data_IF_819647334816
#
_entry.id   IF_819647334816
#
_cell.length_a   1.000
_cell.length_b   1.000
_cell.length_c   1.000
_cell.angle_alpha   90.00
_cell.angle_beta   90.00
_cell.angle_gamma   90.00
#
_symmetry.space_group_name_H-M   'P 1'
#
loop_
_entity.id
_entity.type
_entity.pdbx_description
1 polymer ?
#
# COMPACT_ATOMS: atom_id res chain seq x y z
N UNK A 1 -25.50 1.32 -2.70
CA UNK A 1 -25.24 0.57 -1.44
C UNK A 1 -24.31 0.97 -0.34
N UNK A 2 -23.07 1.71 -0.96
CA UNK A 2 -22.14 2.28 -0.04
C UNK A 2 -21.98 3.33 0.65
N UNK A 3 -23.49 3.88 0.76
CA UNK A 3 -24.09 5.36 1.29
C UNK A 3 -24.61 4.73 2.81
N UNK A 4 -25.27 3.62 2.83
CA UNK A 4 -25.74 3.13 3.69
C UNK A 4 -25.37 2.60 4.78
N UNK A 5 -23.93 2.03 4.20
CA UNK A 5 -22.78 1.55 5.52
C UNK A 5 -22.15 2.39 5.86
N UNK A 6 -21.74 3.39 5.39
CA UNK A 6 -21.21 4.67 5.95
C UNK A 6 -21.89 5.25 7.68
N UNK A 7 -23.29 5.30 7.41
CA UNK A 7 -24.14 5.93 8.41
C UNK A 7 -24.41 4.53 9.71
N UNK A 8 -24.24 3.42 9.21
CA UNK A 8 -24.17 2.33 10.05
C UNK A 8 -23.48 2.32 11.08
N UNK A 9 -21.51 2.74 10.30
CA UNK A 9 -20.28 2.48 11.07
C UNK A 9 -20.37 3.32 12.02
N UNK A 10 -19.91 2.93 13.54
CA UNK A 10 -19.29 3.66 14.75
C UNK A 10 -18.12 3.92 14.85
N UNK A 11 -16.97 3.20 14.16
CA UNK A 11 -15.64 3.40 14.06
C UNK A 11 -15.01 3.53 12.62
N UNK A 12 -14.14 4.31 12.71
CA UNK A 12 -13.44 3.94 11.27
C UNK A 12 -11.47 3.83 11.49
N UNK A 13 -11.52 3.72 10.39
CA UNK A 13 -9.74 3.08 10.56
C UNK A 13 -9.03 4.48 10.35
N UNK A 14 -7.81 4.80 11.04
CA UNK A 14 -7.21 5.96 10.90
C UNK A 14 -5.79 5.67 11.01
N UNK A 15 -5.20 6.02 9.54
CA UNK A 15 -3.63 5.61 9.47
C UNK A 15 -2.96 6.96 9.99
N UNK A 16 -2.12 6.94 11.14
CA UNK A 16 -1.34 7.63 11.84
C UNK A 16 -0.23 7.99 11.21
N UNK A 17 0.45 7.01 10.25
CA UNK A 17 1.88 7.28 10.22
C UNK A 17 2.49 6.05 10.01
N UNK A 18 3.85 5.78 9.74
CA UNK A 18 4.47 4.38 9.89
C UNK A 18 5.87 4.49 10.62
N UNK A 19 6.46 3.65 10.65
CA UNK A 19 7.60 3.84 11.93
C UNK A 19 8.66 2.72 10.83
N UNK A 20 9.64 3.13 10.98
CA UNK A 20 10.59 2.31 10.46
C UNK A 20 11.13 1.37 11.33
N UNK A 21 11.07 0.00 10.55
CA UNK A 21 11.55 -0.97 11.56
C UNK A 21 13.29 -1.03 12.07
N UNK A 22 14.11 -1.20 13.20
CA UNK A 22 15.11 -1.78 13.09
C UNK A 22 14.98 -3.31 12.91
N UNK A 23 15.77 -3.95 11.97
CA UNK A 23 16.37 -5.41 11.83
C UNK A 23 16.34 -5.80 12.72
N UNK A 24 17.59 -5.34 13.56
CA UNK A 24 18.35 -5.52 14.94
C UNK A 24 17.28 -5.46 16.45
N UNK A 25 15.79 -4.98 16.37
CA UNK A 25 15.70 -5.13 17.19
C UNK A 25 13.98 -6.31 17.43
N UNK A 26 14.20 -7.91 17.49
CA UNK A 26 13.21 -8.59 17.76
C UNK A 26 12.03 -7.90 18.43
N UNK A 27 12.13 -6.98 18.79
CA UNK A 27 10.87 -6.62 20.05
C UNK A 27 10.04 -6.19 19.01
N UNK A 28 8.48 -6.31 18.99
CA UNK A 28 7.63 -5.65 18.08
C UNK A 28 7.11 -4.49 18.12
N UNK A 29 6.39 -3.85 17.12
CA UNK A 29 6.14 -2.13 16.54
C UNK A 29 5.69 -1.95 18.33
N UNK A 30 6.40 -0.78 19.09
CA UNK A 30 6.08 0.09 19.68
C UNK A 30 4.69 0.65 19.52
N UNK A 31 3.40 0.55 20.42
CA UNK A 31 2.12 1.26 20.23
C UNK A 31 2.90 2.51 20.65
N UNK A 32 2.82 3.20 20.00
CA UNK A 32 3.02 5.24 20.16
C UNK A 32 1.72 5.84 20.11
N UNK A 33 1.74 6.69 21.20
CA UNK A 33 0.60 7.52 21.66
C UNK A 33 -0.71 7.32 20.68
N UNK A 34 -1.91 7.35 22.03
CA UNK A 34 -2.73 7.17 21.81
C UNK A 34 -3.50 8.64 21.20
N UNK A 35 -4.32 9.09 20.57
CA UNK A 35 -5.06 10.29 19.97
C UNK A 35 -6.00 10.88 21.82
N UNK A 36 -5.30 12.26 22.27
CA UNK A 36 -6.16 12.77 23.21
C UNK A 36 -7.41 13.63 22.82
N UNK A 37 -8.41 13.32 23.68
CA UNK A 37 -9.55 14.14 23.86
C UNK A 37 -9.10 15.72 23.50
N UNK A 38 -9.29 16.62 22.76
CA UNK A 38 -8.73 18.04 22.24
C UNK A 38 -7.51 17.99 21.03
N UNK A 39 -7.10 16.94 20.70
CA UNK A 39 -6.15 17.33 19.65
C UNK A 39 -7.07 17.26 18.45
N UNK A 40 -6.68 18.10 17.49
CA UNK A 40 -6.90 18.60 15.93
C UNK A 40 -6.06 17.37 15.60
N UNK A 41 -6.20 16.53 14.14
CA UNK A 41 -6.24 16.20 13.10
C UNK A 41 -6.20 16.47 11.56
N UNK A 42 -5.32 17.23 10.61
CA UNK A 42 -5.57 17.05 9.34
C UNK A 42 -5.39 15.91 8.56
N UNK A 43 -6.36 15.46 7.98
CA UNK A 43 -6.51 13.84 7.71
C UNK A 43 -6.91 13.97 6.09
N UNK A 44 -6.81 13.34 5.46
CA UNK A 44 -7.60 13.04 3.69
C UNK A 44 -8.27 11.54 3.93
N UNK A 45 -9.27 11.76 3.16
CA UNK A 45 -10.39 10.60 3.35
C UNK A 45 -9.92 9.59 1.69
N UNK A 46 -9.62 8.38 2.35
CA UNK A 46 -9.18 7.69 1.15
C UNK A 46 -10.47 6.57 1.26
N UNK A 47 -10.73 6.45 -0.12
CA UNK A 47 -11.58 5.04 -0.44
C UNK A 47 -10.71 3.65 -0.32
N UNK A 48 -11.14 2.67 0.69
CA UNK A 48 -10.28 1.22 -0.14
C UNK A 48 -9.67 0.74 -0.96
N UNK A 49 -10.40 1.46 -2.03
CA UNK A 49 -10.37 1.11 -3.50
C UNK A 49 -8.99 1.05 -3.32
N UNK A 50 -8.73 2.23 -3.24
CA UNK A 50 -7.41 2.87 -3.28
C UNK A 50 -6.14 1.63 -2.46
N UNK A 51 -6.71 1.40 -1.85
CA UNK A 51 -5.48 0.12 -0.87
C UNK A 51 -5.88 -1.15 -1.31
N UNK A 52 -6.82 -1.35 -1.65
CA UNK A 52 -7.09 -3.06 -2.25
C UNK A 52 -6.23 -3.02 -3.68
N UNK A 53 -5.20 -2.59 -4.46
CA UNK A 53 -4.91 -2.60 -5.37
C UNK A 53 -3.47 -3.82 -5.07
N UNK A 54 -3.40 -3.85 -3.72
CA UNK A 54 -2.44 -4.83 -3.31
C UNK A 54 -3.01 -6.18 -2.92
N UNK A 55 -4.74 -6.22 -3.51
CA UNK A 55 -5.34 -7.48 -2.94
C UNK A 55 -4.74 -8.92 -4.13
N UNK A 56 -3.78 -8.71 -5.12
CA UNK A 56 -3.52 -9.93 -5.95
C UNK A 56 -3.09 -11.15 -4.90
N UNK A 57 -3.76 -12.02 -4.90
CA UNK A 57 -3.99 -13.51 -4.32
C UNK A 57 -3.60 -13.49 -3.26
N UNK A 58 -3.57 -12.42 -1.80
CA UNK A 58 -2.97 -12.53 -0.64
C UNK A 58 -4.91 -13.25 0.43
N UNK A 59 -5.88 -12.45 -0.42
CA UNK A 59 -7.26 -12.42 0.63
C UNK A 59 -7.09 -13.55 2.18
N UNK A 60 -7.11 -14.73 1.73
CA UNK A 60 -6.62 -15.37 3.01
C UNK A 60 -5.82 -15.83 3.92
N UNK A 61 -4.30 -14.91 3.58
CA UNK A 61 -3.41 -14.93 4.38
C UNK A 61 -2.86 -13.59 4.89
N UNK A 62 -4.18 -12.71 5.12
CA UNK A 62 -4.25 -11.47 5.83
C UNK A 62 -4.45 -11.17 6.85
N UNK A 63 -4.93 -12.32 7.58
CA UNK A 63 -5.29 -12.40 9.19
C UNK A 63 -4.18 -13.07 9.81
N UNK A 64 -3.43 -12.40 10.60
CA UNK A 64 -2.30 -12.87 11.21
C UNK A 64 -3.14 -13.47 12.75
N UNK A 65 -2.74 -14.53 13.70
CA UNK A 65 -2.97 -14.89 14.79
C UNK A 65 -3.16 -13.97 15.95
N UNK A 66 -2.90 -12.48 15.17
CA UNK A 66 -3.45 -11.25 16.32
C UNK A 66 -3.67 -9.97 15.44
N UNK A 67 -4.64 -9.25 16.17
CA UNK A 67 -5.64 -8.64 15.80
C UNK A 67 -4.74 -7.03 14.89
N UNK A 68 -3.68 -7.51 15.52
CA UNK A 68 -2.75 -5.86 15.75
C UNK A 68 -1.94 -6.08 14.45
N UNK A 69 -1.31 -6.77 13.46
CA UNK A 69 -1.05 -6.80 12.43
C UNK A 69 -1.81 -7.13 10.95
N UNK A 70 -1.94 -6.51 10.47
CA UNK A 70 -2.96 -6.15 8.89
C UNK A 70 -1.87 -5.98 7.41
N UNK A 71 -1.92 -7.15 6.78
CA UNK A 71 -1.03 -6.60 5.82
C UNK A 71 -1.87 -5.96 4.71
N UNK A 72 -3.26 -6.61 4.52
CA UNK A 72 -4.43 -5.54 3.63
C UNK A 72 -5.25 -4.44 4.38
N UNK A 73 -5.88 -3.64 4.32
CA UNK A 73 -6.64 -2.73 5.02
C UNK A 73 -8.20 -3.36 4.16
N UNK A 74 -8.97 -3.88 4.96
CA UNK A 74 -10.59 -4.46 4.55
C UNK A 74 -10.95 -4.26 5.89
N UNK A 75 -11.92 -3.11 5.61
CA UNK A 75 -12.97 -2.75 6.63
C UNK A 75 -13.51 -3.99 7.20
N UNK A 76 -14.58 -4.56 6.26
CA UNK A 76 -15.15 -5.81 6.22
C UNK A 76 -14.79 -6.42 7.36
N UNK A 77 -13.65 -7.14 6.85
CA UNK A 77 -12.72 -8.44 7.53
C UNK A 77 -12.21 -7.91 8.63
N UNK A 78 -11.83 -7.03 8.78
CA UNK A 78 -11.40 -6.34 9.96
C UNK A 78 -12.47 -6.00 11.35
N UNK A 79 -13.57 -5.86 10.45
CA UNK A 79 -14.65 -5.44 11.38
C UNK A 79 -15.05 -6.58 11.95
N UNK A 80 -15.66 -7.37 11.18
CA UNK A 80 -16.08 -8.94 11.28
C UNK A 80 -15.33 -9.56 12.71
N UNK A 81 -13.74 -9.53 12.32
CA UNK A 81 -12.60 -10.02 13.17
C UNK A 81 -13.06 -9.07 14.79
N UNK A 82 -13.02 -8.07 15.09
CA UNK A 82 -13.12 -7.15 16.02
C UNK A 82 -14.20 -7.11 16.47
N UNK A 83 -15.33 -7.18 15.93
CA UNK A 83 -16.76 -7.05 16.33
C UNK A 83 -16.91 -6.00 16.74
N UNK A 84 -16.23 -4.64 15.42
CA UNK A 84 -16.61 -3.29 15.58
C UNK A 84 -16.96 -2.77 14.13
N UNK A 85 -18.17 -2.30 14.00
CA UNK A 85 -18.79 -1.92 12.21
C UNK A 85 -17.62 -0.36 12.30
N UNK A 86 -16.88 -1.03 10.69
CA UNK A 86 -15.96 -0.13 10.32
C UNK A 86 -16.53 0.88 9.13
N UNK A 87 -16.26 1.55 8.93
CA UNK A 87 -16.63 2.69 7.83
C UNK A 87 -15.78 1.96 6.69
N UNK A 88 -16.47 2.08 5.18
CA UNK A 88 -15.82 1.23 3.71
C UNK A 88 -14.76 2.69 3.20
N UNK A 89 -14.52 2.96 4.23
CA UNK A 89 -13.03 4.00 4.00
C UNK A 89 -11.63 4.55 5.11
N UNK A 90 -11.15 4.90 4.63
CA UNK A 90 -9.57 5.40 5.80
C UNK A 90 -9.38 6.58 5.57
N UNK A 91 -9.40 7.30 7.18
CA UNK A 91 -8.50 8.22 7.34
C UNK A 91 -6.97 7.97 7.05
N UNK A 92 -6.15 9.14 6.30
CA UNK A 92 -4.72 9.03 6.32
C UNK A 92 -4.47 10.19 6.84
N UNK A 93 -4.13 10.18 8.07
CA UNK A 93 -3.39 11.57 8.53
C UNK A 93 -1.91 11.95 8.19
N UNK A 94 -1.97 13.40 7.56
CA UNK A 94 -1.37 14.09 6.83
C UNK A 94 0.12 14.99 7.45
N UNK A 95 -0.29 15.32 8.58
CA UNK A 95 0.56 16.56 9.54
C UNK A 95 0.48 15.47 11.07
N UNK A 96 1.29 16.29 11.81
CA UNK A 96 1.23 15.92 13.15
C UNK A 96 0.21 16.46 14.23
N UNK A 97 -0.45 15.75 14.68
CA UNK A 97 -1.31 16.16 15.56
C UNK A 97 -1.31 17.55 16.48
N UNK A 98 -2.41 18.38 16.33
CA UNK A 98 -2.12 19.95 17.17
C UNK A 98 -3.22 19.46 18.37
N UNK A 99 -2.21 19.90 19.36
CA UNK A 99 -3.17 20.54 21.11
C UNK A 99 -3.65 21.37 20.90
N UNK A 100 -4.59 21.20 22.15
CA UNK A 100 -5.53 22.21 22.33
C UNK A 100 -4.79 23.57 22.63
N UNK A 101 -3.48 23.53 23.11
CA UNK A 101 -2.82 24.85 22.58
C UNK A 101 -2.19 25.01 21.38
N UNK A 102 -2.67 24.47 20.21
CA UNK A 102 -2.38 24.92 18.81
C UNK A 102 -0.43 24.02 18.71
N UNK A 103 0.28 22.89 19.77
CA UNK A 103 1.15 22.78 19.35
C UNK A 103 1.60 21.46 19.05
N UNK A 104 2.37 21.75 17.90
CA UNK A 104 2.72 20.04 17.11
C UNK A 104 3.01 18.61 18.73
N UNK A 105 2.38 17.94 18.48
CA UNK A 105 2.49 16.82 19.60
C UNK A 105 3.31 15.61 18.54
N UNK A 106 4.81 15.89 19.19
CA UNK A 106 5.72 14.35 18.61
C UNK A 106 5.40 13.08 19.25
N UNK A 107 4.64 12.18 17.97
CA UNK A 107 4.33 11.28 18.34
C UNK A 107 5.30 10.37 17.79
N UNK A 108 6.51 10.72 17.02
CA UNK A 108 7.48 9.86 16.09
C UNK A 108 7.26 8.94 15.24
N UNK A 109 6.05 9.40 14.58
CA UNK A 109 5.47 8.50 13.40
C UNK A 109 5.83 9.52 12.19
N UNK A 110 6.25 8.66 11.12
CA UNK A 110 6.97 9.55 9.67
C UNK A 110 5.22 9.49 8.67
N UNK A 111 4.86 10.61 8.24
CA UNK A 111 4.15 10.95 7.42
C UNK A 111 4.06 11.02 6.37
N UNK A 112 5.25 11.14 5.73
CA UNK A 112 5.89 10.62 3.99
C UNK A 112 5.49 9.39 3.56
N UNK A 113 4.04 9.77 3.05
CA UNK A 113 3.16 8.35 2.13
C UNK A 113 3.96 8.49 0.78
N UNK A 114 4.61 7.40 0.60
CA UNK A 114 4.97 6.71 -0.82
C UNK A 114 3.66 6.74 -1.87
N UNK A 115 3.44 8.24 -2.85
CA UNK A 115 3.02 7.80 -3.94
C UNK A 115 2.48 6.89 -4.44
N UNK A 116 1.55 5.87 -4.81
CA UNK A 116 1.62 4.76 -5.90
C UNK A 116 2.02 4.98 -7.55
N UNK A 117 2.18 6.49 -7.38
CA UNK A 117 2.73 6.72 -9.11
C UNK A 117 4.41 5.89 -9.74
N UNK A 118 5.38 5.65 -8.38
CA UNK A 118 6.58 5.24 -8.65
C UNK A 118 6.57 4.10 -9.17
N UNK A 119 6.14 2.66 -8.81
CA UNK A 119 5.95 1.53 -9.07
C UNK A 119 5.25 1.70 -10.67
N UNK A 120 4.52 2.47 -11.16
CA UNK A 120 3.97 2.00 -12.52
C UNK A 120 5.77 2.55 -13.72
N UNK A 121 6.04 3.39 -13.13
CA UNK A 121 7.35 4.27 -14.10
C UNK A 121 7.97 2.93 -14.08
N UNK A 122 8.96 2.32 -13.18
CA UNK A 122 9.57 1.35 -12.71
C UNK A 122 9.36 -0.09 -13.81
N UNK A 123 7.88 -0.29 -13.68
CA UNK A 123 7.47 -1.54 -15.01
C UNK A 123 7.28 -1.48 -15.98
N UNK A 124 7.28 0.04 -16.53
CA UNK A 124 6.77 0.36 -17.99
C UNK A 124 8.40 0.10 -18.23
N UNK A 125 9.32 0.87 -17.57
CA UNK A 125 10.81 0.90 -18.55
C UNK A 125 11.20 -0.94 -18.58
N UNK A 126 11.02 -1.83 -16.97
CA UNK A 126 11.34 -3.04 -17.33
C UNK A 126 10.23 -3.83 -18.81
N UNK A 127 9.08 -3.26 -18.87
CA UNK A 127 8.51 -4.14 -20.38
C UNK A 127 9.39 -3.57 -21.37
N UNK A 128 9.51 -1.96 -21.54
CA UNK A 128 10.32 -2.02 -22.61
C UNK A 128 11.54 -2.64 -22.67
N UNK A 129 12.43 -2.64 -22.10
CA UNK A 129 13.84 -3.42 -21.74
C UNK A 129 13.61 -4.95 -22.54
N UNK A 130 12.44 -5.77 -21.96
CA UNK A 130 12.32 -6.81 -22.90
C UNK A 130 11.93 -7.42 -23.78
N UNK A 131 11.09 -5.93 -24.36
CA UNK A 131 10.68 -5.73 -25.74
C UNK A 131 11.88 -5.42 -26.79
N UNK A 132 12.62 -4.41 -26.34
CA UNK A 132 14.03 -4.72 -26.51
C UNK A 132 14.97 -5.95 -27.01
N UNK A 133 15.30 -6.64 -25.81
CA UNK A 133 15.58 -7.65 -26.01
C UNK A 133 15.01 -8.89 -26.90
N UNK A 134 13.72 -8.70 -26.51
CA UNK A 134 13.11 -9.81 -27.58
C UNK A 134 13.00 -9.51 -28.97
N UNK A 135 13.14 -8.14 -29.63
CA UNK A 135 13.53 -7.44 -30.87
C UNK A 135 14.97 -7.46 -31.19
N UNK A 136 15.89 -7.68 -30.26
CA UNK A 136 17.30 -7.92 -30.83
C UNK A 136 17.25 -9.15 -31.27
N UNK A 137 16.64 -10.20 -30.05
CA UNK A 137 17.12 -11.66 -30.37
C UNK A 137 16.63 -12.45 -32.10
N UNK A 138 14.97 -11.58 -32.02
CA UNK A 138 14.95 -11.62 -33.23
C UNK A 138 15.43 -11.11 -34.61
N UNK A 139 15.97 -9.87 -34.48
CA UNK A 139 16.69 -9.47 -36.03
C UNK A 139 18.17 -10.60 -35.47
N UNK A 140 18.77 -10.85 -34.59
CA UNK A 140 19.90 -11.80 -34.57
C UNK A 140 19.73 -13.45 -35.27
N UNK A 141 18.56 -13.81 -35.06
CA UNK A 141 18.21 -15.21 -35.30
C UNK A 141 17.81 -14.85 -37.03
N UNK A 142 17.34 -13.75 -37.46
CA UNK A 142 16.73 -13.56 -39.10
C UNK A 142 18.31 -13.01 -39.72
N UNK A 143 19.55 -12.55 -39.15
CA UNK A 143 20.49 -12.53 -40.00
C UNK A 143 21.32 -13.55 -39.63
N UNK A 144 21.36 -14.61 -38.82
CA UNK A 144 21.76 -16.18 -39.06
C UNK A 144 21.14 -17.10 -39.98
N UNK A 145 19.83 -16.94 -39.91
CA UNK A 145 18.79 -17.75 -40.77
C UNK A 145 19.36 -17.05 -42.69
N UNK A 146 19.27 -15.81 -42.85
CA UNK A 146 19.76 -15.67 -44.36
C UNK A 146 21.64 -15.99 -44.44
N UNK A 147 22.04 -15.69 -43.30
CA UNK A 147 23.61 -15.79 -43.63
C UNK A 147 23.52 -17.56 -44.20
N UNK A 148 22.98 -18.43 -43.70
CA UNK A 148 22.61 -19.90 -43.83
C UNK A 148 22.30 -19.94 -45.08
N UNK A 149 21.36 -18.95 -45.72
CA UNK A 149 20.89 -19.65 -46.73
C UNK A 149 21.71 -19.35 -48.10
N UNK A 150 22.46 -18.45 -47.82
CA UNK A 150 23.35 -17.94 -48.51
C UNK A 150 24.40 -18.80 -48.70
N UNK A 151 24.97 -19.31 -47.69
CA UNK A 151 26.12 -19.92 -47.71
C UNK A 151 26.39 -21.30 -47.79
N UNK A 152 25.02 -21.64 -48.07
CA UNK A 152 24.72 -23.49 -48.51
C UNK A 152 23.31 -23.21 -49.36
N UNK A 153 23.66 -23.02 -50.93
CA UNK A 153 23.24 -23.19 -52.09
C UNK A 153 23.30 -24.70 -52.34
N UNK A 154 21.83 -25.28 -52.35
CA UNK A 154 21.66 -26.72 -52.61
C UNK A 154 22.05 -27.30 -54.17
#
# INVERSE_FOLDING_TARGET
YARDDARSASHVLLLRGWQAKDPRQAQGIQERGTIQAGESLLVRVESEREHAAARLGLGDRVAGDHLRHWLVIDSQVMGDKSGMRLAPFVLRQLEAAVDAKGQAVEDGLIRDWPEPADGVQKHKAYALQWFLFCTLSWMLALVIALRWRVTDPA
#
